data_IF_942569541989
#
_entry.id   IF_942569541989
#
_cell.length_a   1.000
_cell.length_b   1.000
_cell.length_c   1.000
_cell.angle_alpha   90.00
_cell.angle_beta   90.00
_cell.angle_gamma   90.00
#
_symmetry.space_group_name_H-M   'P 1'
#
loop_
_entity.id
_entity.type
_entity.pdbx_description
1 polymer ?
#
# COMPACT_ATOMS: atom_id res chain seq x y z
N UNK A 1 -2.81 0.58 -15.27
CA UNK A 1 -2.41 -0.90 -15.45
C UNK A 1 -2.33 -1.21 -16.58
N UNK A 2 -2.23 -2.76 -17.00
CA UNK A 2 -2.54 -3.35 -18.02
C UNK A 2 -4.11 -4.04 -17.94
N UNK A 3 -4.68 -3.53 -19.71
CA UNK A 3 -5.67 -3.99 -19.64
C UNK A 3 -6.10 -5.35 -19.85
N UNK A 4 -5.21 -6.17 -19.58
CA UNK A 4 -5.58 -7.68 -19.73
C UNK A 4 -5.24 -7.95 -18.20
N UNK A 5 -4.91 -7.35 -17.53
CA UNK A 5 -5.09 -7.49 -16.13
C UNK A 5 -6.48 -7.60 -15.53
N UNK A 6 -7.41 -7.07 -16.31
CA UNK A 6 -8.93 -7.11 -15.85
C UNK A 6 -9.85 -8.26 -15.82
N UNK A 7 -10.53 -8.72 -14.88
CA UNK A 7 -11.06 -10.18 -14.63
C UNK A 7 -12.47 -10.15 -15.67
N UNK A 8 -12.13 -11.32 -16.46
CA UNK A 8 -13.55 -11.47 -17.41
C UNK A 8 -14.83 -11.12 -16.12
N UNK A 9 -14.92 -11.64 -15.48
CA UNK A 9 -16.25 -11.08 -14.05
C UNK A 9 -16.27 -9.59 -14.13
N UNK A 10 -15.37 -8.55 -13.84
CA UNK A 10 -14.95 -7.39 -14.01
C UNK A 10 -15.83 -6.91 -15.25
N UNK A 11 -15.35 -7.13 -16.28
CA UNK A 11 -15.80 -7.10 -17.62
C UNK A 11 -17.39 -6.90 -17.58
N UNK A 12 -18.02 -8.43 -17.29
CA UNK A 12 -19.21 -9.17 -16.99
C UNK A 12 -20.52 -7.95 -16.55
N UNK A 13 -19.73 -7.29 -15.23
CA UNK A 13 -20.51 -6.98 -14.07
C UNK A 13 -20.44 -4.79 -15.02
N UNK A 14 -19.17 -4.54 -15.53
CA UNK A 14 -19.53 -3.46 -15.92
C UNK A 14 -20.17 -3.28 -16.90
N UNK A 15 -20.37 -4.18 -17.71
CA UNK A 15 -21.32 -4.55 -19.19
C UNK A 15 -22.65 -4.22 -18.52
N UNK A 16 -23.53 -4.38 -17.56
CA UNK A 16 -24.37 -5.51 -17.10
C UNK A 16 -25.32 -4.76 -15.94
N UNK A 17 -24.24 -3.32 -15.16
CA UNK A 17 -24.72 -2.58 -14.14
C UNK A 17 -25.96 -1.26 -14.67
N UNK A 18 -26.22 -0.92 -14.05
CA UNK A 18 -27.16 0.05 -14.46
C UNK A 18 -26.19 1.60 -14.49
N UNK A 19 -25.49 1.27 -14.00
CA UNK A 19 -24.36 2.54 -14.10
C UNK A 19 -23.06 2.31 -13.77
N UNK A 20 -21.90 2.92 -13.90
CA UNK A 20 -20.62 3.34 -13.44
C UNK A 20 -20.26 4.14 -12.98
N UNK A 21 -20.05 4.16 -11.56
CA UNK A 21 -19.50 5.60 -10.81
C UNK A 21 -17.85 5.15 -11.13
N UNK A 22 -17.56 7.00 -11.62
CA UNK A 22 -16.02 6.09 -11.62
C UNK A 22 -15.29 7.69 -11.76
N UNK A 23 -13.74 7.61 -11.20
CA UNK A 23 -12.96 8.83 -11.05
C UNK A 23 -13.01 9.60 -11.72
N UNK A 24 -12.58 9.15 -12.82
CA UNK A 24 -12.45 10.20 -14.47
C UNK A 24 -13.30 9.22 -15.78
N UNK A 25 -14.24 9.44 -15.70
CA UNK A 25 -14.97 9.25 -17.43
C UNK A 25 -14.18 8.57 -18.40
N UNK A 26 -12.95 9.87 -18.43
CA UNK A 26 -12.22 9.96 -19.48
C UNK A 26 -11.43 8.32 -19.53
N UNK A 27 -10.82 7.85 -18.93
CA UNK A 27 -10.37 6.62 -18.42
C UNK A 27 -11.20 5.88 -18.67
N UNK A 28 -12.44 5.64 -17.78
CA UNK A 28 -13.18 4.54 -17.92
C UNK A 28 -13.79 4.49 -19.33
N UNK A 29 -14.02 5.27 -20.18
CA UNK A 29 -14.09 5.10 -21.52
C UNK A 29 -12.86 4.50 -22.49
N UNK A 30 -11.77 4.80 -21.90
CA UNK A 30 -10.87 3.42 -22.50
C UNK A 30 -10.83 2.34 -23.02
N UNK A 31 -11.38 2.25 -21.26
CA UNK A 31 -11.29 0.48 -20.77
C UNK A 31 -13.10 0.09 -21.30
N UNK A 32 -13.61 0.87 -21.52
CA UNK A 32 -14.92 0.36 -22.22
C UNK A 32 -15.12 0.55 -24.01
N UNK A 33 -14.42 1.08 -24.71
CA UNK A 33 -13.82 1.26 -26.38
C UNK A 33 -12.87 -0.01 -26.76
N UNK A 34 -12.01 -0.56 -25.63
CA UNK A 34 -10.96 -1.86 -25.62
C UNK A 34 -11.98 -2.90 -25.31
N UNK A 35 -12.94 -3.04 -25.28
CA UNK A 35 -13.76 -4.33 -25.00
C UNK A 35 -14.93 -4.15 -25.41
N UNK A 36 -15.22 -3.59 -26.40
CA UNK A 36 -16.41 -3.07 -27.44
C UNK A 36 -17.34 -3.14 -26.30
N UNK A 37 -17.84 -2.29 -25.39
CA UNK A 37 -18.91 -2.43 -25.09
C UNK A 37 -19.21 -0.57 -24.47
N UNK A 38 -20.72 -0.28 -24.18
CA UNK A 38 -20.40 0.94 -23.18
C UNK A 38 -21.42 0.95 -22.08
N UNK A 39 -21.50 1.82 -21.21
CA UNK A 39 -22.99 2.12 -20.38
C UNK A 39 -22.68 3.11 -19.49
N UNK A 40 -23.73 3.65 -19.00
CA UNK A 40 -23.70 4.65 -18.32
C UNK A 40 -22.77 5.44 -17.47
N UNK A 41 -22.05 6.20 -17.56
CA UNK A 41 -20.89 7.01 -16.63
C UNK A 41 -21.38 7.89 -15.64
N UNK A 42 -21.06 7.85 -14.44
CA UNK A 42 -20.93 9.25 -13.58
C UNK A 42 -19.70 9.45 -13.09
N UNK A 43 -19.12 10.52 -12.87
CA UNK A 43 -18.26 11.11 -12.38
C UNK A 43 -18.42 11.25 -10.80
N UNK A 44 -17.39 10.24 -10.28
CA UNK A 44 -17.26 9.92 -8.50
C UNK A 44 -16.34 10.06 -7.75
N UNK A 45 -15.45 11.01 -7.62
CA UNK A 45 -14.37 11.56 -7.25
C UNK A 45 -14.13 12.16 -5.91
N UNK A 46 -13.13 12.80 -5.27
CA UNK A 46 -12.94 13.40 -4.07
C UNK A 46 -13.83 14.63 -4.01
N UNK A 47 -13.89 15.07 -5.01
CA UNK A 47 -14.76 16.53 -4.57
C UNK A 47 -16.20 16.47 -4.79
N UNK A 48 -16.58 15.14 -5.46
CA UNK A 48 -17.91 15.22 -5.89
C UNK A 48 -18.82 14.44 -5.15
N UNK A 49 -17.86 13.40 -4.13
CA UNK A 49 -18.56 12.54 -3.86
C UNK A 49 -19.71 12.70 -2.42
N UNK A 50 -19.03 13.46 -1.73
CA UNK A 50 -20.67 14.38 -1.03
C UNK A 50 -21.90 14.36 -1.67
N UNK A 51 -21.77 14.96 -2.57
CA UNK A 51 -23.56 15.36 -3.03
C UNK A 51 -23.94 14.48 -3.90
N UNK A 52 -22.73 13.10 -4.57
CA UNK A 52 -22.86 12.22 -5.43
C UNK A 52 -23.03 11.02 -4.54
N UNK A 53 -22.76 10.81 -3.25
CA UNK A 53 -23.59 9.94 -2.63
C UNK A 53 -24.77 9.43 -1.92
N UNK A 54 -25.47 10.17 -1.63
CA UNK A 54 -26.60 10.52 -1.57
C UNK A 54 -27.52 10.08 -2.83
N UNK A 55 -27.32 10.70 -4.06
CA UNK A 55 -28.12 9.81 -5.12
C UNK A 55 -27.78 8.48 -5.39
N UNK A 56 -26.37 8.12 -5.42
CA UNK A 56 -26.05 6.77 -5.32
C UNK A 56 -26.84 5.72 -4.74
N UNK A 57 -26.45 6.10 -3.13
CA UNK A 57 -27.60 5.63 -2.47
C UNK A 57 -29.42 5.62 -2.71
N UNK A 58 -29.70 6.47 -3.17
CA UNK A 58 -31.27 6.53 -3.80
C UNK A 58 -31.53 5.60 -4.48
N UNK A 59 -30.39 5.52 -5.62
CA UNK A 59 -30.24 4.32 -7.05
C UNK A 59 -30.77 2.97 -6.42
N UNK A 60 -29.57 2.59 -5.52
CA UNK A 60 -29.34 1.33 -4.82
C UNK A 60 -30.20 0.88 -4.00
N UNK A 61 -31.59 1.66 -3.85
CA UNK A 61 -32.32 1.56 -2.94
C UNK A 61 -33.65 1.64 -3.68
N UNK A 62 -34.12 2.00 -5.00
CA UNK A 62 -34.72 1.55 -6.12
C UNK A 62 -34.30 0.34 -6.82
N UNK A 63 -33.25 -0.04 -6.51
CA UNK A 63 -32.95 -1.54 -6.87
C UNK A 63 -32.55 -1.59 -8.18
N UNK A 64 -31.65 -0.14 -8.66
CA UNK A 64 -30.72 -0.66 -9.40
C UNK A 64 -28.92 -1.08 -9.07
N UNK A 65 -28.23 -1.33 -9.81
CA UNK A 65 -26.74 -1.60 -10.13
C UNK A 65 -25.73 -1.14 -9.90
N UNK A 66 -25.15 -0.79 -8.96
CA UNK A 66 -24.01 0.28 -9.22
C UNK A 66 -22.37 -0.43 -9.55
N UNK A 67 -21.49 0.18 -10.14
CA UNK A 67 -20.43 -0.42 -9.91
C UNK A 67 -19.12 0.68 -9.88
N UNK A 68 -18.28 0.81 -8.86
CA UNK A 68 -17.49 1.68 -8.38
C UNK A 68 -16.13 1.32 -9.20
N UNK A 69 -15.84 2.22 -9.88
CA UNK A 69 -14.30 2.02 -10.47
C UNK A 69 -13.37 3.98 -10.21
N UNK A 70 -11.51 3.13 -9.89
CA UNK A 70 -10.88 3.87 -9.97
C UNK A 70 -10.08 3.99 -11.11
N UNK A 71 -9.62 5.21 -11.42
CA UNK A 71 -8.71 4.85 -12.54
C UNK A 71 -7.12 4.09 -12.66
N UNK A 72 -7.04 4.17 -11.13
CA UNK A 72 -5.92 2.97 -11.64
C UNK A 72 -6.13 1.88 -10.03
N UNK A 73 -5.67 0.68 -10.26
CA UNK A 73 -5.90 -0.40 -8.79
C UNK A 73 -7.39 -0.25 -8.24
N UNK A 74 -7.50 -0.88 -7.10
CA UNK A 74 -8.82 -0.91 -5.99
C UNK A 74 -9.27 0.46 -6.11
N UNK A 75 -10.87 0.46 -6.10
CA UNK A 75 -10.97 1.70 -5.65
C UNK A 75 -11.27 1.05 -4.37
N UNK A 76 -11.52 2.78 -3.55
CA UNK A 76 -11.33 2.55 -1.53
C UNK A 76 -9.65 2.35 -1.56
N UNK A 77 -8.43 2.03 -2.29
CA UNK A 77 -7.18 1.84 -1.75
C UNK A 77 -6.59 3.27 -2.24
N UNK A 78 -6.07 4.14 -1.23
CA UNK A 78 -5.75 5.59 -1.58
C UNK A 78 -6.75 6.24 -2.47
N UNK A 79 -7.45 5.76 -2.97
CA UNK A 79 -9.15 6.42 -4.29
C UNK A 79 -10.10 6.68 -3.57
N UNK A 80 -11.59 7.36 -4.73
CA UNK A 80 -12.44 7.23 -3.59
C UNK A 80 -13.12 6.19 -3.53
N UNK A 81 -13.72 6.30 -2.79
CA UNK A 81 -14.72 4.99 -2.71
C UNK A 81 -15.47 4.67 -1.06
N UNK A 82 -14.51 5.11 0.07
CA UNK A 82 -14.39 4.65 1.22
C UNK A 82 -15.46 5.35 1.90
N UNK A 83 -16.25 6.03 1.84
CA UNK A 83 -17.37 6.82 2.12
C UNK A 83 -18.82 6.08 1.59
N UNK A 84 -18.32 6.10 0.31
CA UNK A 84 -19.56 5.60 -0.67
C UNK A 84 -20.22 4.10 0.50
N UNK A 85 -18.91 3.03 0.44
CA UNK A 85 -19.23 2.20 1.16
C UNK A 85 -19.32 1.97 2.62
N UNK A 86 -18.95 2.93 3.41
CA UNK A 86 -19.43 3.28 4.47
C UNK A 86 -21.23 3.43 4.29
N UNK A 87 -21.13 4.41 3.75
CA UNK A 87 -22.87 5.07 3.67
C UNK A 87 -23.49 3.81 3.27
N UNK A 88 -23.21 3.06 2.28
CA UNK A 88 -23.83 1.69 1.67
C UNK A 88 -24.18 0.62 2.48
N UNK A 89 -23.02 0.21 3.38
CA UNK A 89 -23.22 -0.77 4.58
C UNK A 89 -23.90 -0.18 5.65
N UNK A 90 -24.06 0.77 6.24
CA UNK A 90 -25.27 1.67 7.26
C UNK A 90 -26.28 1.40 6.64
N UNK A 91 -26.92 1.36 5.20
CA UNK A 91 -28.32 1.28 4.45
C UNK A 91 -28.76 0.05 4.64
N UNK A 92 -27.96 -0.77 4.84
CA UNK A 92 -27.74 -2.24 4.08
C UNK A 92 -28.30 -2.78 3.08
N UNK A 93 -27.36 -2.13 2.36
CA UNK A 93 -27.33 -2.60 0.94
C UNK A 93 -25.89 -3.71 0.50
N UNK A 94 -26.41 -4.53 -0.19
CA UNK A 94 -25.37 -5.43 -0.83
C UNK A 94 -24.05 -5.21 -1.07
N UNK A 95 -22.61 -5.41 -0.96
CA UNK A 95 -21.23 -4.93 -1.70
C UNK A 95 -20.99 -5.99 -1.75
N UNK A 96 -20.21 -5.65 -3.12
CA UNK A 96 -19.42 -7.37 -3.67
C UNK A 96 -18.25 -6.47 -4.47
N UNK A 97 -17.43 -7.15 -3.79
CA UNK A 97 -16.13 -6.79 -4.11
C UNK A 97 -15.29 -7.63 -5.42
N UNK A 98 -15.17 -6.86 -6.24
CA UNK A 98 -13.99 -7.76 -7.46
C UNK A 98 -13.18 -7.57 -7.54
N UNK A 99 -12.21 -9.00 -7.18
CA UNK A 99 -10.98 -9.00 -7.26
C UNK A 99 -10.41 -8.23 -8.29
N UNK A 100 -9.42 -7.43 -7.84
CA UNK A 100 -8.44 -6.64 -9.51
C UNK A 100 -7.06 -6.04 -9.09
N UNK A 101 -6.25 -5.86 -10.18
CA UNK A 101 -5.76 -5.40 -9.82
C UNK A 101 -5.55 -4.47 -8.72
N UNK A 102 -3.93 -4.49 -8.06
CA UNK A 102 -3.71 -3.55 -6.92
C UNK A 102 -1.90 -3.79 -6.72
N UNK A 103 -1.60 -2.62 -6.91
CA UNK A 103 -0.12 -2.32 -7.53
C UNK A 103 0.74 -2.48 -6.42
N UNK A 104 0.10 -2.36 -4.84
CA UNK A 104 0.58 -2.37 -3.54
C UNK A 104 0.87 -3.96 -3.49
N UNK A 105 0.00 -4.23 -3.49
CA UNK A 105 0.23 -6.17 -3.53
C UNK A 105 1.13 -7.07 -4.58
N UNK A 106 0.72 -6.29 -5.53
CA UNK A 106 1.85 -6.84 -6.47
C UNK A 106 2.89 -6.35 -6.47
N UNK A 107 3.32 -5.43 -5.93
CA UNK A 107 5.24 -4.79 -5.64
C UNK A 107 5.37 -5.57 -4.47
N UNK A 108 4.85 -5.92 -4.09
CA UNK A 108 5.21 -6.97 -2.60
C UNK A 108 5.57 -7.75 -2.99
N UNK A 109 4.28 -8.60 -3.27
CA UNK A 109 5.02 -9.82 -4.34
C UNK A 109 6.13 -10.21 -4.91
N UNK A 110 6.49 -9.29 -6.10
CA UNK A 110 7.46 -8.92 -6.88
C UNK A 110 9.01 -8.71 -6.14
N UNK A 111 8.81 -8.27 -4.71
CA UNK A 111 9.55 -7.39 -4.36
C UNK A 111 10.70 -8.86 -3.70
N UNK A 112 10.34 -10.10 -3.23
CA UNK A 112 11.04 -11.02 -2.84
C UNK A 112 10.76 -11.03 -1.15
N UNK A 113 10.56 -9.89 -0.75
CA UNK A 113 10.67 -9.48 0.43
C UNK A 113 9.33 -10.19 1.85
N UNK A 114 9.40 -10.56 3.39
CA UNK A 114 8.85 -10.90 3.46
C UNK A 114 7.07 -10.59 3.80
N UNK A 115 6.15 -11.28 3.10
CA UNK A 115 4.84 -10.83 2.89
C UNK A 115 3.78 -11.47 3.95
N UNK A 116 4.13 -12.40 4.90
CA UNK A 116 2.91 -12.98 5.69
C UNK A 116 2.73 -11.24 6.78
N UNK A 117 3.75 -10.64 6.83
CA UNK A 117 3.11 -9.37 7.76
C UNK A 117 3.56 -8.22 6.92
N UNK A 118 2.74 -7.39 6.83
CA UNK A 118 3.38 -6.60 6.35
C UNK A 118 2.22 -5.08 6.15
N UNK A 119 2.55 -3.69 6.03
CA UNK A 119 1.86 -2.31 6.78
C UNK A 119 1.53 -2.10 5.14
N UNK A 120 0.60 -1.38 4.99
CA UNK A 120 0.45 -0.41 3.99
C UNK A 120 0.03 1.21 4.22
N UNK A 121 0.76 1.84 4.00
CA UNK A 121 0.79 2.95 4.38
C UNK A 121 0.19 4.18 3.22
N UNK A 122 0.56 3.58 2.26
CA UNK A 122 -0.07 4.30 0.94
C UNK A 122 0.87 5.57 0.41
N UNK A 123 0.14 6.77 0.08
CA UNK A 123 0.69 7.91 0.02
C UNK A 123 1.17 8.66 1.66
N UNK A 124 2.39 8.95 2.03
CA UNK A 124 2.77 9.53 2.86
C UNK A 124 1.69 11.08 2.81
N UNK A 125 1.51 11.77 4.48
CA UNK A 125 1.26 12.98 4.37
C UNK A 125 2.26 14.50 3.67
N UNK A 126 1.93 15.21 3.39
CA UNK A 126 2.53 16.72 3.27
C UNK A 126 3.14 17.21 4.13
N UNK A 127 2.20 17.03 5.25
CA UNK A 127 2.78 17.59 6.90
C UNK A 127 4.31 17.17 7.33
N UNK A 128 5.19 17.97 7.70
CA UNK A 128 6.14 17.13 8.43
C UNK A 128 6.35 15.93 9.15
N UNK A 129 5.22 16.73 10.63
CA UNK A 129 4.88 16.02 12.10
C UNK A 129 5.07 14.72 11.31
N UNK A 130 3.07 14.15 11.16
CA UNK A 130 2.65 13.34 10.34
C UNK A 130 3.59 12.08 9.81
N UNK A 131 4.35 13.05 8.84
CA UNK A 131 5.15 12.20 7.98
C UNK A 131 6.34 11.74 8.81
N UNK A 132 7.01 12.54 9.61
CA UNK A 132 7.62 12.04 10.49
C UNK A 132 7.82 11.34 11.41
N UNK A 133 6.57 11.03 11.81
CA UNK A 133 6.04 9.64 12.86
C UNK A 133 6.36 8.78 12.23
N UNK A 134 5.18 8.48 11.20
CA UNK A 134 5.61 7.61 10.34
C UNK A 134 6.53 6.84 9.74
N UNK A 135 7.60 7.61 9.43
CA UNK A 135 8.94 7.32 9.11
C UNK A 135 9.81 6.90 10.10
N UNK A 136 9.21 7.29 11.71
CA UNK A 136 10.28 6.72 12.28
C UNK A 136 9.03 5.13 12.92
N UNK A 137 7.92 5.08 12.27
CA UNK A 137 7.37 3.99 12.73
C UNK A 137 7.94 2.83 12.30
N UNK A 138 8.43 3.10 10.58
CA UNK A 138 9.17 2.36 9.22
C UNK A 138 10.04 1.64 9.88
N UNK A 139 11.21 3.03 10.14
CA UNK A 139 12.52 2.59 10.73
C UNK A 139 12.60 1.51 11.86
N UNK A 140 11.47 1.34 13.07
CA UNK A 140 11.54 0.32 13.91
C UNK A 140 10.51 -0.71 13.15
N UNK A 141 10.03 -0.80 12.41
CA UNK A 141 9.00 -2.10 12.22
C UNK A 141 9.66 -3.01 11.67
N UNK A 142 9.88 -4.51 12.46
CA UNK A 142 9.81 -5.67 11.49
C UNK A 142 9.39 -6.25 10.36
N UNK A 143 8.49 -5.43 10.19
CA UNK A 143 7.52 -5.62 8.88
C UNK A 143 7.49 -4.98 7.86
N UNK A 144 7.65 -5.83 6.57
CA UNK A 144 7.65 -4.95 5.41
C UNK A 144 6.63 -3.65 5.07
N UNK A 145 6.88 -2.64 4.74
CA UNK A 145 6.16 -1.74 4.72
C UNK A 145 6.14 -1.64 2.85
N UNK A 146 4.68 -0.92 2.64
CA UNK A 146 4.18 -0.51 1.32
C UNK A 146 3.95 1.21 1.27
N UNK A 147 4.65 1.95 0.43
CA UNK A 147 4.72 3.12 -0.29
C UNK A 147 3.51 3.19 -1.18
N UNK A 148 2.80 4.46 -1.61
CA UNK A 148 2.69 5.17 -2.75
C UNK A 148 3.38 6.38 -2.71
N UNK A 149 4.14 6.79 -4.20
CA UNK A 149 4.94 8.05 -4.22
C UNK A 149 4.97 8.43 -5.31
N UNK A 150 4.47 9.85 -5.45
CA UNK A 150 4.74 10.48 -6.62
C UNK A 150 6.06 11.20 -7.43
N UNK A 151 6.38 10.90 -8.51
CA UNK A 151 7.81 11.21 -9.06
C UNK A 151 8.69 12.05 -8.59
N UNK A 152 7.69 12.90 -8.45
CA UNK A 152 8.56 14.61 -8.02
C UNK A 152 9.22 14.95 -6.83
N UNK A 153 8.30 13.71 -5.64
CA UNK A 153 8.57 13.86 -4.52
C UNK A 153 9.39 11.91 -4.01
N UNK A 154 9.91 11.36 -4.95
CA UNK A 154 10.76 10.49 -4.54
C UNK A 154 12.24 10.60 -4.19
N UNK A 155 12.60 11.54 -4.72
CA UNK A 155 14.37 11.92 -4.24
C UNK A 155 14.36 12.27 -3.14
N UNK A 156 13.41 12.70 -2.53
CA UNK A 156 13.11 13.76 -1.42
C UNK A 156 12.93 12.96 -0.19
N UNK A 157 11.81 11.43 -0.55
CA UNK A 157 11.44 10.27 0.16
C UNK A 157 12.75 9.57 1.08
N UNK A 158 13.42 9.09 -0.32
CA UNK A 158 14.78 8.47 -0.20
C UNK A 158 15.64 8.90 0.36
N UNK A 159 16.17 10.01 0.57
CA UNK A 159 16.89 11.28 1.13
C UNK A 159 16.45 10.96 2.69
N UNK A 160 15.14 10.86 3.49
CA UNK A 160 14.54 11.29 4.34
C UNK A 160 14.56 9.50 4.82
N UNK A 161 14.97 8.86 4.44
CA UNK A 161 14.89 7.06 4.62
C UNK A 161 15.79 6.92 4.54
N UNK A 162 16.75 7.42 3.98
CA UNK A 162 18.24 6.97 4.14
C UNK A 162 18.89 7.90 5.49
N UNK A 163 18.31 8.91 5.77
CA UNK A 163 18.62 9.84 6.90
C UNK A 163 17.96 9.16 8.50
N UNK A 164 17.14 8.49 8.23
CA UNK A 164 16.56 7.82 9.15
C UNK A 164 17.02 6.26 9.48
N UNK A 165 16.64 5.46 8.21
CA UNK A 165 16.93 3.96 8.32
C UNK A 165 18.56 3.67 8.22
N UNK A 166 19.05 4.50 7.52
CA UNK A 166 20.61 3.89 6.87
C UNK A 166 20.64 4.13 5.38
N UNK A 167 21.63 3.56 4.55
CA UNK A 167 21.81 3.54 3.50
C UNK A 167 21.45 1.90 2.75
N UNK A 168 21.45 1.23 4.01
CA UNK A 168 21.95 -0.24 3.69
C UNK A 168 20.41 -1.37 3.88
N UNK A 169 19.73 0.05 3.94
CA UNK A 169 18.22 -0.47 4.40
C UNK A 169 17.73 -0.93 2.73
N UNK A 170 16.96 -2.16 3.38
CA UNK A 170 16.49 -3.03 2.20
C UNK A 170 15.14 -2.15 1.51
N UNK A 171 15.18 -2.05 0.47
CA UNK A 171 14.25 -1.17 -0.77
C UNK A 171 14.08 -1.98 -1.48
N UNK A 172 12.95 -1.93 -2.80
CA UNK A 172 12.50 -2.24 -4.10
C UNK A 172 11.35 -1.11 -4.48
N UNK A 173 12.15 -0.23 -5.13
CA UNK A 173 10.83 0.30 -5.95
C UNK A 173 10.72 0.20 -7.33
N UNK A 174 9.46 0.21 -8.10
CA UNK A 174 8.58 -0.49 -8.57
C UNK A 174 8.24 1.08 -9.46
N UNK A 175 8.71 1.44 -10.77
CA UNK A 175 8.15 2.23 -11.63
C UNK A 175 7.39 1.62 -12.62
N UNK A 176 5.58 1.85 -13.20
CA UNK A 176 4.99 1.71 -14.25
C UNK A 176 4.98 0.42 -14.07
N UNK A 177 4.58 -0.40 -12.66
CA UNK A 177 4.25 -1.75 -12.88
C UNK A 177 2.89 -1.76 -13.74
N UNK A 178 3.21 -2.76 -14.68
CA UNK A 178 2.26 -4.24 -15.67
C UNK A 178 1.89 -2.74 -17.17
N UNK A 179 2.94 -1.66 -16.60
CA UNK A 179 3.06 -0.62 -18.08
C UNK A 179 3.98 -1.09 -18.69
N UNK A 180 4.02 -0.95 -20.19
CA UNK A 180 5.26 -1.02 -20.84
C UNK A 180 6.70 -0.48 -20.56
N UNK A 181 6.51 0.56 -19.75
CA UNK A 181 7.29 1.26 -18.95
C UNK A 181 8.09 0.80 -17.60
N UNK A 182 7.75 -0.66 -17.57
CA UNK A 182 8.03 -1.67 -16.46
C UNK A 182 9.18 -1.28 -15.35
N UNK A 183 9.38 -0.74 -14.82
CA UNK A 183 11.08 -1.18 -13.94
C UNK A 183 11.23 -1.83 -12.90
N UNK A 184 12.14 -2.68 -12.14
CA UNK A 184 12.66 -2.36 -10.84
C UNK A 184 13.41 -2.31 -10.53
N UNK A 185 13.74 -1.29 -9.24
CA UNK A 185 14.98 -0.99 -9.15
C UNK A 185 15.67 -0.97 -7.55
N UNK A 186 16.91 -1.12 -7.38
CA UNK A 186 17.26 -1.30 -6.00
C UNK A 186 17.27 -2.53 -5.12
N UNK A 187 17.92 -2.98 -4.64
CA UNK A 187 18.17 -3.60 -3.38
C UNK A 187 18.20 -2.96 -2.03
N UNK A 188 19.01 -1.29 -1.58
CA UNK A 188 19.04 -0.91 -0.76
C UNK A 188 18.71 0.84 -1.19
N UNK A 189 18.60 1.65 -0.15
CA UNK A 189 18.27 2.94 -0.24
C UNK A 189 19.11 3.39 -1.11
N UNK A 190 21.04 3.54 -1.15
CA UNK A 190 22.14 4.31 -1.52
C UNK A 190 22.14 3.43 -2.92
N UNK A 191 21.39 2.34 -3.60
CA UNK A 191 21.41 2.20 -4.94
C UNK A 191 20.70 2.80 -5.58
N UNK A 192 18.59 2.30 -5.01
CA UNK A 192 18.20 3.33 -5.24
C UNK A 192 18.10 4.77 -5.56
N UNK A 193 19.16 5.50 -4.31
CA UNK A 193 19.44 6.81 -4.70
C UNK A 193 20.17 7.21 -6.16
N UNK A 194 21.50 6.43 -6.00
CA UNK A 194 22.25 6.40 -7.02
C UNK A 194 21.90 6.54 -8.31
N UNK A 195 20.95 5.12 -8.66
CA UNK A 195 20.13 4.93 -9.92
C UNK A 195 19.16 6.18 -10.00
N UNK A 196 18.40 7.10 -9.23
CA UNK A 196 17.67 7.78 -9.89
C UNK A 196 18.47 9.48 -10.07
N UNK A 197 19.72 9.32 -9.37
CA UNK A 197 20.40 11.08 -9.15
C UNK A 197 20.67 11.90 -10.46
N UNK A 198 21.04 11.56 -11.69
CA UNK A 198 20.83 12.26 -12.54
C UNK A 198 19.88 12.23 -13.27
N UNK A 199 18.57 10.88 -13.28
CA UNK A 199 17.49 10.45 -13.98
C UNK A 199 16.32 11.90 -13.54
N UNK A 200 15.49 11.84 -15.08
CA UNK A 200 14.32 12.49 -15.02
C UNK A 200 13.03 11.03 -14.11
N UNK A 201 12.28 11.44 -13.47
CA UNK A 201 11.51 10.43 -12.81
C UNK A 201 10.19 11.24 -13.27
N UNK A 202 9.80 10.23 -14.25
CA UNK A 202 7.85 9.71 -14.31
C UNK A 202 7.31 8.55 -14.54
N UNK A 203 5.88 9.07 -14.11
CA UNK A 203 4.93 7.55 -13.65
C UNK A 203 4.62 7.39 -12.63
N UNK A 204 4.07 5.98 -11.98
CA UNK A 204 3.92 5.90 -11.07
C UNK A 204 4.32 5.13 -10.48
N UNK A 205 4.95 5.48 -8.91
CA UNK A 205 5.80 4.65 -8.17
C UNK A 205 5.33 3.88 -7.10
N UNK A 206 5.58 2.62 -7.01
CA UNK A 206 5.26 1.88 -5.77
C UNK A 206 6.86 1.24 -5.01
N UNK A 207 6.98 1.53 -3.36
CA UNK A 207 7.89 1.15 -2.95
C UNK A 207 8.03 0.39 -1.39
N UNK A 208 8.57 -0.40 -1.81
CA UNK A 208 8.63 -1.93 -0.58
C UNK A 208 9.76 -1.59 0.16
N UNK A 209 9.63 -1.49 1.52
CA UNK A 209 10.54 -1.57 2.26
C UNK A 209 10.86 -2.51 3.30
N UNK A 210 11.76 -3.15 3.35
CA UNK A 210 12.07 -4.58 4.36
C UNK A 210 12.10 -4.32 5.37
N UNK A 211 11.36 -5.03 6.53
CA UNK A 211 11.91 -4.75 8.03
C UNK A 211 12.59 -4.15 8.68
N UNK A 212 12.91 -4.12 9.67
CA UNK A 212 13.89 -3.80 10.84
C UNK A 212 14.42 -5.24 10.79
N UNK A 213 15.71 -5.48 10.13
CA UNK A 213 16.57 -6.81 10.59
C UNK A 213 17.24 -6.18 11.73
N UNK A 214 16.74 -7.08 13.36
CA UNK A 214 17.68 -7.04 14.45
C UNK A 214 18.63 -7.71 13.93
N UNK A 215 20.27 -6.73 13.48
CA UNK A 215 21.15 -7.96 13.54
C UNK A 215 20.78 -9.19 14.86
N UNK A 216 20.78 -10.35 14.18
CA UNK A 216 20.87 -11.25 15.63
C UNK A 216 22.59 -10.60 16.02
N UNK A 217 23.10 -9.85 16.06
CA UNK A 217 24.46 -9.44 17.52
C UNK A 217 24.06 -11.25 18.34
N UNK A 218 25.10 -12.10 17.72
CA UNK A 218 25.01 -13.38 18.90
C UNK A 218 25.75 -12.70 20.54
N UNK A 219 25.83 -11.69 20.50
CA UNK A 219 26.21 -10.80 21.67
C UNK A 219 24.85 -10.70 22.29
N UNK A 220 24.64 -12.20 22.54
CA UNK A 220 23.45 -12.15 23.88
C UNK A 220 23.98 -11.49 24.64
N UNK A 221 23.48 -9.90 24.98
CA UNK A 221 23.83 -9.35 25.81
C UNK A 221 24.18 -10.02 27.16
N UNK A 222 25.44 -10.35 27.35
CA UNK A 222 26.10 -11.13 28.27
C UNK A 222 26.20 -10.23 29.63
N UNK A 223 26.28 -8.68 29.45
CA UNK A 223 25.84 -7.97 30.41
C UNK A 223 23.80 -7.84 30.54
N UNK A 224 23.07 -8.15 29.93
CA UNK A 224 21.81 -8.10 30.10
C UNK A 224 21.89 -9.45 30.74
N UNK A 225 22.18 -10.71 30.16
CA UNK A 225 21.72 -12.02 31.03
C UNK A 225 22.45 -11.66 32.31
N UNK A 226 23.81 -11.35 32.48
CA UNK A 226 24.62 -11.20 33.99
C UNK A 226 23.59 -10.91 34.83
N UNK A 227 23.12 -9.32 34.04
CA UNK A 227 22.14 -8.59 35.24
C UNK A 227 20.85 -9.50 35.91
N UNK A 228 19.99 -10.45 34.55
CA UNK A 228 18.49 -10.65 35.28
C UNK A 228 19.02 -12.30 35.60
N UNK A 229 20.19 -12.86 35.67
CA UNK A 229 20.82 -13.88 36.78
C UNK A 229 20.97 -13.62 38.41
N UNK A 230 21.52 -12.34 37.90
CA UNK A 230 21.86 -11.83 39.36
C UNK A 230 20.62 -11.45 40.10
N UNK A 231 19.63 -10.95 39.21
CA UNK A 231 18.28 -10.77 39.89
C UNK A 231 18.09 -11.94 40.62
N UNK A 232 17.68 -13.01 39.72
CA UNK A 232 16.83 -13.97 39.79
C UNK A 232 17.40 -14.72 40.96
N UNK A 233 18.90 -14.86 41.11
CA UNK A 233 19.75 -15.54 42.48
C UNK A 233 19.38 -14.96 43.50
N UNK A 234 19.33 -13.06 43.62
CA UNK A 234 18.88 -12.43 44.51
C UNK A 234 17.60 -12.58 45.32
N UNK A 235 16.64 -12.91 44.46
CA UNK A 235 15.31 -13.34 44.49
C UNK A 235 15.17 -14.54 45.19
N UNK A 236 15.95 -15.32 45.72
CA UNK A 236 16.14 -16.66 46.24
C UNK A 236 16.42 -17.91 45.28
N UNK A 237 16.70 -17.87 43.82
CA UNK A 237 16.78 -18.53 43.17
C UNK A 237 17.82 -19.35 43.18
N UNK A 238 18.00 -20.54 43.39
CA UNK A 238 19.85 -21.54 42.80
C UNK A 238 20.28 -20.71 41.77
N UNK A 239 21.29 -20.89 41.33
CA UNK A 239 22.42 -20.27 40.06
C UNK A 239 22.01 -20.96 39.26
N UNK A 240 21.46 -22.55 39.62
CA UNK A 240 21.01 -23.94 38.72
C UNK A 240 19.55 -23.64 38.10
N UNK A 241 19.01 -23.26 38.81
CA UNK A 241 17.52 -22.66 38.43
C UNK A 241 17.05 -21.74 37.49
N UNK A 242 18.24 -20.55 38.11
CA UNK A 242 18.11 -19.73 37.16
C UNK A 242 18.44 -19.50 36.13
N UNK A 243 19.83 -20.18 35.78
CA UNK A 243 20.26 -20.21 34.42
C UNK A 243 19.46 -21.50 33.70
N UNK A 244 18.87 -22.56 34.50
CA UNK A 244 17.22 -23.10 33.42
C UNK A 244 16.76 -21.91 32.65
N UNK A 245 16.22 -21.05 33.46
CA UNK A 245 15.28 -20.18 33.34
C UNK A 245 15.47 -19.21 32.55
N UNK A 246 16.98 -19.09 32.48
CA UNK A 246 17.44 -17.52 31.09
C UNK A 246 17.47 -18.58 29.82
N UNK A 247 17.64 -20.04 29.74
CA UNK A 247 18.14 -21.18 28.63
C UNK A 247 17.01 -20.73 27.84
#
# INVERSE_FOLDING_TARGET
>A
GNLNDISARALNILKNVSFVACEDTRQTIKIMESYNFSNHLISFNKHNSKNRIPKIIQSLKSGQSVALVSDAGMPGICDPGEDLIRTARSNELSIICIPGPCAGITALVSSGFPSSKFIFEGFLPKKNIEREEILLEIMKSPKTSILYESPYRLKKLLNELKSICGGERKIKVFRELTKRYEEHIGDTIDEVITFFENKEIKGEITIIIGGFEKEETNDIDEINLKKELHLLVKAGLSLSSASKYLA
#
